data_IF_697411710677
#
_entry.id   IF_697411710677
#
_cell.length_a   1.000
_cell.length_b   1.000
_cell.length_c   1.000
_cell.angle_alpha   90.00
_cell.angle_beta   90.00
_cell.angle_gamma   90.00
#
_symmetry.space_group_name_H-M   'P 1'
#
loop_
_entity.id
_entity.type
_entity.pdbx_description
1 polymer ?
#
# COMPACT_ATOMS: atom_id res chain seq x y z
N UNK A 1 4.10 13.97 -30.91
CA UNK A 1 4.21 12.98 -29.65
C UNK A 1 4.24 13.79 -28.51
N UNK A 2 3.22 13.50 -27.73
CA UNK A 2 3.20 14.23 -26.39
C UNK A 2 4.24 13.04 -25.31
N UNK A 3 5.14 13.66 -25.21
CA UNK A 3 5.80 13.07 -24.03
C UNK A 3 5.20 12.63 -22.50
N UNK A 4 4.44 12.10 -22.58
CA UNK A 4 3.93 11.70 -21.40
C UNK A 4 4.44 12.06 -20.06
N UNK A 5 3.88 13.05 -19.30
CA UNK A 5 4.56 13.74 -17.84
C UNK A 5 4.71 12.57 -17.01
N UNK A 6 5.18 11.41 -16.39
CA UNK A 6 5.29 10.67 -15.68
C UNK A 6 5.64 11.38 -14.27
N UNK A 7 4.37 10.86 -13.17
CA UNK A 7 4.58 11.01 -12.36
C UNK A 7 5.57 10.45 -11.16
N UNK A 8 6.62 11.21 -10.37
CA UNK A 8 7.90 10.93 -10.03
C UNK A 8 7.86 11.04 -8.20
N UNK A 9 7.98 10.05 -7.74
CA UNK A 9 8.33 10.49 -6.35
C UNK A 9 9.28 11.74 -5.83
N UNK A 10 9.11 12.96 -4.63
CA UNK A 10 10.20 13.98 -4.51
C UNK A 10 9.52 15.11 -5.59
N UNK A 11 8.89 15.26 -6.39
CA UNK A 11 8.14 16.51 -6.92
C UNK A 11 6.57 16.47 -6.51
N UNK A 12 6.64 18.11 -6.73
CA UNK A 12 5.62 18.80 -6.54
C UNK A 12 4.46 18.12 -7.47
N UNK A 13 3.18 18.04 -6.65
CA UNK A 13 2.05 17.87 -7.28
C UNK A 13 0.68 18.04 -6.62
N UNK A 14 -0.26 18.29 -7.07
CA UNK A 14 -1.60 18.34 -6.99
C UNK A 14 -2.61 17.09 -6.82
N UNK A 15 -3.05 17.11 -5.75
CA UNK A 15 -4.08 15.66 -5.63
C UNK A 15 -5.62 16.29 -5.95
N UNK A 16 -6.50 15.96 -6.81
CA UNK A 16 -7.10 17.02 -7.19
C UNK A 16 -8.70 15.63 -7.06
N UNK A 17 -9.47 15.97 -6.37
CA UNK A 17 -10.86 15.37 -6.20
C UNK A 17 -11.93 15.19 -7.46
N UNK A 18 -11.91 14.00 -7.61
CA UNK A 18 -12.84 13.31 -8.74
C UNK A 18 -13.78 14.18 -8.87
N UNK A 19 -14.86 13.70 -8.00
CA UNK A 19 -16.13 14.43 -7.85
C UNK A 19 -16.86 15.88 -8.01
N UNK A 20 -15.69 16.29 -6.98
CA UNK A 20 -15.60 17.81 -6.94
C UNK A 20 -15.26 18.92 -7.51
N UNK A 21 -14.02 17.99 -7.96
CA UNK A 21 -12.77 18.98 -8.89
C UNK A 21 -12.17 19.81 -8.50
N UNK A 22 -11.98 19.89 -6.90
CA UNK A 22 -11.34 20.58 -5.80
C UNK A 22 -10.14 19.69 -6.04
N UNK A 23 -8.90 20.99 -5.70
CA UNK A 23 -7.84 20.45 -4.97
C UNK A 23 -7.83 20.22 -3.47
N UNK A 24 -7.18 19.13 -3.05
CA UNK A 24 -6.73 18.79 -1.63
C UNK A 24 -6.02 19.65 -1.10
N UNK A 25 -5.87 20.73 0.19
CA UNK A 25 -5.45 21.51 0.71
C UNK A 25 -4.99 21.30 2.00
N UNK A 26 -3.76 21.71 2.44
CA UNK A 26 -3.50 21.46 3.89
C UNK A 26 -3.20 23.20 4.66
N UNK A 27 -3.70 23.13 5.86
CA UNK A 27 -3.37 24.61 5.97
C UNK A 27 -3.91 24.50 7.75
N UNK A 28 -3.38 25.93 8.37
CA UNK A 28 -3.24 25.76 9.69
C UNK A 28 -4.08 27.16 10.07
N UNK A 29 -5.28 26.48 11.36
CA UNK A 29 -6.05 27.73 11.81
C UNK A 29 -5.50 27.40 13.72
N UNK A 30 -5.36 28.73 13.70
CA UNK A 30 -5.20 29.09 15.19
C UNK A 30 -6.80 28.69 16.00
N UNK A 31 -6.56 27.69 16.66
CA UNK A 31 -8.23 27.48 17.62
C UNK A 31 -8.09 27.87 18.91
N UNK A 32 -8.94 28.41 19.58
CA UNK A 32 -9.06 29.07 20.47
C UNK A 32 -9.60 28.06 21.60
N UNK A 33 -9.33 27.38 22.31
CA UNK A 33 -9.76 26.35 23.01
C UNK A 33 -10.02 27.26 24.79
N UNK A 34 -11.25 26.98 25.27
CA UNK A 34 -11.58 27.60 26.81
C UNK A 34 -10.84 26.46 27.12
N UNK A 35 -10.64 27.07 28.51
CA UNK A 35 -10.31 25.72 29.40
C UNK A 35 -10.54 26.36 30.97
N UNK A 36 -10.75 25.60 31.51
CA UNK A 36 -10.97 26.32 33.38
C UNK A 36 -10.14 27.48 34.09
N UNK A 37 -8.84 27.49 32.81
CA UNK A 37 -7.81 28.48 33.55
C UNK A 37 -7.45 29.70 32.20
N UNK A 38 -8.54 29.71 31.71
CA UNK A 38 -7.95 30.89 30.56
C UNK A 38 -8.87 29.88 28.88
N UNK A 39 -8.09 30.77 27.94
CA UNK A 39 -8.27 30.54 27.08
C UNK A 39 -6.28 30.57 26.33
N UNK A 40 -6.61 29.15 25.43
CA UNK A 40 -5.11 28.42 24.81
C UNK A 40 -5.17 28.08 23.73
N UNK A 41 -4.31 29.11 22.62
CA UNK A 41 -4.54 29.14 21.29
C UNK A 41 -3.06 27.45 21.23
N UNK A 42 -4.27 27.17 20.11
CA UNK A 42 -3.71 25.69 19.81
C UNK A 42 -3.57 25.59 17.92
N UNK A 43 -2.33 25.32 17.31
CA UNK A 43 -2.23 25.04 15.92
C UNK A 43 -3.31 23.94 15.76
N UNK A 44 -4.20 23.71 15.16
CA UNK A 44 -5.11 22.87 14.42
C UNK A 44 -4.43 22.60 12.72
N UNK A 45 -3.94 21.65 12.87
CA UNK A 45 -3.86 21.85 11.07
C UNK A 45 -5.30 20.84 10.46
N UNK A 46 -5.44 21.34 9.66
CA UNK A 46 -6.68 20.96 8.67
C UNK A 46 -6.72 20.27 7.57
N UNK A 47 -7.36 19.39 6.89
CA UNK A 47 -7.21 18.48 5.53
C UNK A 47 -8.58 18.88 4.81
N UNK A 48 -8.59 20.01 3.74
CA UNK A 48 -10.00 20.22 3.33
C UNK A 48 -9.44 20.00 1.50
N UNK A 49 -10.79 20.37 0.92
CA UNK A 49 -10.69 20.62 -0.52
C UNK A 49 -10.95 22.27 -0.90
N UNK A 50 -9.97 22.81 -1.98
CA UNK A 50 -10.59 24.25 -2.47
C UNK A 50 -10.54 23.96 -4.20
N UNK A 51 -11.32 25.14 -4.95
CA UNK A 51 -11.45 25.10 -6.04
C UNK A 51 -10.35 25.55 -6.87
N UNK A 52 -9.29 26.43 -5.91
CA UNK A 52 -8.39 27.74 -5.55
C UNK A 52 -7.11 26.48 -6.31
N UNK A 53 -6.55 26.49 -7.42
CA UNK A 53 -5.51 25.81 -7.78
C UNK A 53 -4.29 26.05 -7.75
N UNK A 54 -3.76 27.78 -7.73
CA UNK A 54 -2.66 28.39 -7.45
C UNK A 54 -2.55 28.65 -6.01
N UNK A 55 -2.82 27.50 -4.94
CA UNK A 55 -2.68 28.00 -3.81
C UNK A 55 -1.47 27.25 -3.20
N UNK A 56 -0.27 27.99 -2.79
CA UNK A 56 0.76 26.94 -2.60
C UNK A 56 0.53 25.86 -1.37
N UNK A 57 -0.49 25.77 -0.57
CA UNK A 57 -0.90 24.56 0.41
C UNK A 57 -1.89 23.65 -0.22
N UNK A 58 -2.12 23.58 -1.72
CA UNK A 58 -2.61 22.58 -2.52
C UNK A 58 -1.33 21.80 -3.29
N UNK A 59 0.23 22.01 -2.69
CA UNK A 59 0.79 21.60 -2.81
C UNK A 59 1.69 20.67 -2.41
N UNK A 60 1.80 19.04 -2.96
CA UNK A 60 1.92 17.94 -2.15
C UNK A 60 3.05 17.35 -2.74
N UNK A 61 4.18 16.36 -1.71
CA UNK A 61 5.14 15.74 -2.34
C UNK A 61 5.06 14.10 -2.02
N UNK A 62 4.59 13.49 -2.67
CA UNK A 62 4.97 11.99 -2.41
C UNK A 62 6.37 11.35 -2.44
N UNK A 63 6.20 10.63 -1.25
CA UNK A 63 7.52 10.42 -0.43
C UNK A 63 7.37 8.59 -0.73
N UNK A 64 7.94 7.76 -1.44
CA UNK A 64 8.22 6.20 -1.47
C UNK A 64 8.44 5.85 -0.19
N UNK A 65 7.75 4.49 0.76
CA UNK A 65 8.18 4.66 1.62
C UNK A 65 9.56 3.34 1.76
N UNK A 66 9.51 3.24 0.30
CA UNK A 66 11.22 2.14 -0.31
C UNK A 66 11.54 2.94 -1.57
N UNK A 67 12.81 3.23 -1.46
CA UNK A 67 13.31 3.90 -2.29
C UNK A 67 14.04 2.67 -3.39
N UNK A 68 12.92 2.84 -4.67
CA UNK A 68 13.26 1.32 -5.60
C UNK A 68 13.59 2.53 -7.10
N UNK A 69 12.74 3.15 -7.12
CA UNK A 69 12.27 3.74 -8.69
C UNK A 69 11.86 5.11 -8.13
N UNK A 70 12.04 6.16 -9.04
CA UNK A 70 11.69 7.16 -9.08
C UNK A 70 9.62 7.91 -9.47
N UNK A 71 9.48 6.42 -10.63
CA UNK A 71 8.04 6.52 -11.11
C UNK A 71 7.22 6.07 -9.62
N UNK A 72 6.44 6.81 -9.66
CA UNK A 72 5.25 6.43 -8.87
C UNK A 72 4.38 5.50 -9.59
N UNK A 73 3.87 4.54 -9.29
CA UNK A 73 2.80 3.77 -9.54
C UNK A 73 1.75 2.93 -8.60
N UNK A 74 0.83 2.25 -9.19
CA UNK A 74 -0.30 1.88 -8.44
C UNK A 74 0.55 0.56 -7.54
N UNK A 75 0.03 0.41 -6.02
CA UNK A 75 0.47 -0.50 -5.57
C UNK A 75 2.12 0.22 -4.54
N UNK A 76 2.55 1.29 -5.01
CA UNK A 76 3.05 2.09 -3.95
C UNK A 76 2.98 2.60 -2.58
N UNK A 77 3.54 2.08 -2.08
CA UNK A 77 3.59 2.76 -0.41
C UNK A 77 4.38 4.11 -0.19
N UNK A 78 3.45 5.35 -0.09
CA UNK A 78 3.43 6.55 0.20
C UNK A 78 3.62 6.78 0.95
N UNK A 79 4.02 8.81 1.66
CA UNK A 79 4.00 9.42 2.74
C UNK A 79 3.50 10.68 2.03
N UNK A 80 2.77 11.14 2.57
CA UNK A 80 1.92 12.35 1.78
C UNK A 80 2.18 13.85 2.74
N UNK A 81 3.12 14.59 2.00
CA UNK A 81 3.70 15.74 2.74
C UNK A 81 2.97 16.83 2.25
N UNK A 82 2.32 17.77 2.82
CA UNK A 82 1.82 18.87 2.33
C UNK A 82 3.13 20.01 2.43
N UNK A 83 3.33 20.19 1.12
CA UNK A 83 4.61 21.16 0.80
C UNK A 83 4.44 22.85 1.39
N UNK A 84 3.16 23.28 1.83
CA UNK A 84 3.05 24.72 2.42
C UNK A 84 3.71 24.49 3.64
N UNK A 85 2.63 23.33 4.42
CA UNK A 85 2.83 23.21 6.24
C UNK A 85 4.15 22.15 6.60
N UNK A 86 4.64 21.31 5.24
CA UNK A 86 5.78 20.88 5.82
C UNK A 86 5.56 19.24 6.62
N UNK A 87 3.70 19.56 6.64
CA UNK A 87 3.15 18.30 7.75
C UNK A 87 2.66 16.88 6.70
N UNK A 88 3.05 16.17 7.34
CA UNK A 88 2.04 14.50 6.55
C UNK A 88 0.93 14.56 6.38
N UNK A 89 -0.16 13.90 5.54
CA UNK A 89 -1.80 13.81 5.78
C UNK A 89 -1.93 12.18 7.13
N UNK A 90 -2.34 12.39 7.93
CA UNK A 90 -3.09 11.14 8.70
C UNK A 90 -4.42 11.06 8.48
N UNK A 91 -4.64 9.65 8.34
CA UNK A 91 -6.12 9.34 9.60
C UNK A 91 -6.09 8.72 10.87
N UNK A 92 -7.66 9.43 11.59
CA UNK A 92 -7.15 9.08 12.71
C UNK A 92 -8.98 8.31 12.99
N UNK A 93 -8.99 6.77 12.56
CA UNK A 93 -10.27 6.19 12.67
C UNK A 93 -10.82 6.19 14.31
N UNK A 94 -10.06 6.71 15.14
CA UNK A 94 -10.59 6.88 16.63
C UNK A 94 -11.50 8.16 16.90
N UNK A 95 -11.00 9.30 16.01
CA UNK A 95 -11.43 10.39 16.24
C UNK A 95 -13.00 10.92 15.21
N UNK A 96 -13.59 11.14 15.15
CA UNK A 96 -14.58 10.94 13.96
C UNK A 96 -14.93 12.78 13.52
N UNK A 97 -15.07 12.84 12.66
CA UNK A 97 -15.19 14.32 11.79
C UNK A 97 -16.49 15.10 12.17
N UNK A 98 -15.84 16.30 12.58
CA UNK A 98 -17.27 17.18 12.84
C UNK A 98 -18.62 17.01 11.84
N UNK A 99 -18.69 16.83 10.71
CA UNK A 99 -19.30 16.89 9.44
C UNK A 99 -20.68 15.86 9.23
N UNK A 100 -19.19 14.92 9.55
CA UNK A 100 -19.90 13.41 8.55
C UNK A 100 -19.91 12.43 9.50
N UNK A 101 -19.33 12.73 10.94
CA UNK A 101 -18.65 11.08 11.54
C UNK A 101 -17.60 10.36 11.09
N UNK A 102 -17.63 10.75 9.60
CA UNK A 102 -16.57 9.63 9.75
C UNK A 102 -15.09 9.66 10.05
N UNK A 103 -14.01 8.97 9.82
CA UNK A 103 -12.60 8.86 10.17
C UNK A 103 -12.06 10.62 10.08
N UNK A 104 -11.93 10.80 10.77
CA UNK A 104 -10.82 12.24 11.21
C UNK A 104 -9.76 12.20 10.25
N UNK A 105 -9.28 13.42 9.10
CA UNK A 105 -8.21 13.26 8.39
C UNK A 105 -7.27 14.93 9.16
N UNK A 106 -6.30 14.72 9.19
CA UNK A 106 -5.21 16.11 9.73
C UNK A 106 -4.30 15.52 8.81
N UNK A 107 -3.15 17.02 9.58
CA UNK A 107 -1.86 17.10 9.36
C UNK A 107 -1.01 16.98 10.43
N UNK A 108 -0.27 16.45 10.35
CA UNK A 108 1.15 16.18 11.25
C UNK A 108 2.69 15.52 11.10
N UNK A 109 3.35 15.79 11.93
CA UNK A 109 4.76 15.38 11.46
C UNK A 109 5.44 14.55 11.53
N UNK A 110 4.51 13.00 12.13
CA UNK A 110 4.33 11.72 12.13
C UNK A 110 3.94 11.20 10.52
N UNK A 111 4.34 10.76 9.89
CA UNK A 111 4.61 10.13 9.00
C UNK A 111 3.66 9.10 8.97
N UNK A 112 1.96 9.09 8.40
CA UNK A 112 1.16 7.86 8.06
C UNK A 112 1.66 7.55 6.76
N UNK A 113 1.26 5.51 6.02
CA UNK A 113 1.20 5.81 4.72
C UNK A 113 0.37 5.55 4.46
N UNK A 114 0.17 5.41 3.09
CA UNK A 114 -1.14 5.14 2.14
C UNK A 114 -0.25 4.24 0.82
N UNK A 115 -1.32 2.96 1.12
CA UNK A 115 -1.07 2.58 -0.71
C UNK A 115 -1.74 3.25 -1.95
N UNK A 116 -1.69 3.57 -2.70
CA UNK A 116 -1.70 3.85 -4.07
C UNK A 116 -2.78 3.10 -4.72
N UNK A 117 -3.81 2.60 -4.82
CA UNK A 117 -4.91 1.58 -5.60
C UNK A 117 -5.70 2.74 -6.87
N UNK A 118 -5.75 1.32 -7.58
CA UNK A 118 -6.96 1.62 -8.93
C UNK A 118 -8.00 1.89 -8.56
N UNK A 119 -8.42 2.91 -9.25
CA UNK A 119 -10.23 2.91 -9.48
C UNK A 119 -10.89 1.62 -9.86
N UNK A 120 -10.47 1.22 -10.82
CA UNK A 120 -11.11 -0.61 -11.44
C UNK A 120 -9.98 -1.77 -11.47
N UNK A 121 -10.00 -2.53 -12.34
CA UNK A 121 -9.37 -3.43 -11.94
C UNK A 121 -8.06 -3.18 -13.86
N UNK A 122 -6.79 -3.63 -12.88
CA UNK A 122 -5.44 -3.26 -13.52
C UNK A 122 -5.35 -4.07 -14.68
N UNK A 123 -5.93 -5.64 -14.69
CA UNK A 123 -5.68 -6.64 -15.67
C UNK A 123 -6.01 -6.07 -17.06
N UNK A 124 -4.90 -6.25 -17.79
CA UNK A 124 -4.84 -5.74 -19.33
C UNK A 124 -4.78 -7.37 -20.35
N UNK A 125 -5.21 -8.06 -21.32
CA UNK A 125 -5.34 -8.77 -22.10
C UNK A 125 -5.19 -10.13 -21.20
N UNK A 126 -6.76 -10.34 -20.85
CA UNK A 126 -6.82 -11.48 -20.42
C UNK A 126 -6.16 -11.99 -19.28
N UNK A 127 -5.59 -10.86 -18.23
CA UNK A 127 -4.32 -11.05 -17.27
C UNK A 127 -3.06 -11.76 -17.63
N UNK A 128 -2.75 -11.30 -18.69
CA UNK A 128 -1.34 -11.27 -18.81
C UNK A 128 -0.19 -10.43 -19.14
N UNK A 129 -0.96 -8.74 -18.45
CA UNK A 129 -0.15 -7.66 -17.65
C UNK A 129 -0.85 -6.89 -17.28
N UNK A 130 0.13 -6.35 -16.19
CA UNK A 130 -0.52 -4.96 -15.36
C UNK A 130 0.19 -3.94 -15.87
N UNK A 131 -1.26 -2.72 -15.99
CA UNK A 131 -0.83 -1.24 -15.88
C UNK A 131 -0.36 -0.92 -15.13
N UNK A 132 0.53 -0.57 -14.21
CA UNK A 132 0.90 0.06 -12.59
C UNK A 132 1.22 1.73 -12.90
N UNK A 133 0.71 1.96 -14.17
CA UNK A 133 0.86 3.62 -14.40
C UNK A 133 -0.72 3.91 -13.68
N UNK A 134 0.29 5.49 -13.09
CA UNK A 134 -0.98 6.27 -12.33
C UNK A 134 -1.76 7.74 -13.51
N UNK A 135 -0.45 7.76 -14.47
CA UNK A 135 -0.99 9.06 -15.22
C UNK A 135 -2.48 8.37 -15.88
N UNK A 136 -3.36 9.90 -15.82
CA UNK A 136 -4.45 9.82 -15.84
C UNK A 136 -5.73 8.88 -15.72
N UNK A 137 -5.25 8.40 -14.16
CA UNK A 137 -5.71 7.15 -14.05
C UNK A 137 -6.38 8.36 -12.76
N UNK A 138 -8.27 7.56 -12.17
CA UNK A 138 -8.35 7.66 -10.92
C UNK A 138 -7.87 6.79 -9.99
N UNK A 139 -7.37 6.74 -8.94
CA UNK A 139 -6.85 6.25 -7.93
C UNK A 139 -7.30 6.92 -6.80
N UNK A 140 -7.46 5.46 -5.24
CA UNK A 140 -7.80 5.60 -4.43
C UNK A 140 -6.29 6.14 -3.46
N UNK A 141 -6.26 6.78 -2.05
CA UNK A 141 -5.01 6.65 -1.56
C UNK A 141 -5.53 6.34 -0.08
N UNK A 142 -5.06 4.61 0.31
CA UNK A 142 -5.96 4.27 1.02
C UNK A 142 -4.75 4.10 2.63
N UNK A 143 -5.13 4.11 3.36
CA UNK A 143 -4.13 4.09 4.95
C UNK A 143 -3.95 1.98 5.09
N UNK A 144 -2.50 2.15 4.83
CA UNK A 144 -2.62 0.52 5.03
C UNK A 144 -2.74 0.19 6.69
N UNK A 145 -2.61 0.77 7.71
CA UNK A 145 -3.04 1.09 9.27
C UNK A 145 -4.41 0.51 9.51
N UNK A 146 -5.63 1.41 8.81
CA UNK A 146 -6.57 1.03 9.07
C UNK A 146 -7.61 1.17 7.87
N UNK A 147 -6.47 1.09 6.43
CA UNK A 147 -7.76 0.46 5.35
C UNK A 147 -8.62 1.71 4.77
N UNK A 148 -8.75 2.75 5.71
CA UNK A 148 -9.40 3.43 5.23
C UNK A 148 -9.23 4.44 3.83
N UNK A 149 -9.65 4.90 3.33
CA UNK A 149 -9.34 5.73 1.76
C UNK A 149 -9.60 6.90 2.19
N UNK A 150 -9.05 7.95 1.70
CA UNK A 150 -9.28 9.26 1.24
C UNK A 150 -10.18 10.03 0.72
N UNK A 151 -11.02 10.62 1.41
CA UNK A 151 -12.51 10.84 1.42
C UNK A 151 -12.67 12.12 1.04
N UNK A 152 -13.50 12.78 0.22
CA UNK A 152 -14.43 13.88 0.22
C UNK A 152 -15.83 14.10 -0.77
N UNK A 153 -16.16 14.85 -0.31
CA UNK A 153 -17.54 15.74 -0.58
C UNK A 153 -17.77 16.95 -0.60
N UNK A 154 -19.30 17.37 -1.30
CA UNK A 154 -19.38 18.79 -1.35
C UNK A 154 -19.93 19.64 0.11
N UNK A 155 -19.92 18.74 1.15
CA UNK A 155 -20.11 19.32 2.64
C UNK A 155 -18.36 19.97 3.00
N UNK A 156 -18.94 21.23 4.07
CA UNK A 156 -17.85 22.13 4.25
C UNK A 156 -17.92 21.62 5.36
N UNK A 157 -16.53 22.21 6.27
CA UNK A 157 -16.17 22.35 8.02
C UNK A 157 -17.40 23.17 8.37
N UNK A 158 -17.84 22.46 9.70
CA UNK A 158 -18.79 23.76 10.92
C UNK A 158 -17.85 24.70 11.53
N UNK A 159 -16.71 24.15 11.45
CA UNK A 159 -15.83 25.28 12.41
C UNK A 159 -15.61 26.25 11.68
N UNK A 160 -16.15 27.38 11.96
CA UNK A 160 -16.00 29.23 11.06
C UNK A 160 -14.79 29.27 10.60
N UNK A 161 -13.37 29.09 10.93
CA UNK A 161 -12.30 29.18 10.09
C UNK A 161 -11.76 28.95 9.02
N UNK A 162 -12.39 27.71 8.75
CA UNK A 162 -12.53 26.65 7.78
C UNK A 162 -13.53 25.89 6.69
N UNK A 163 -14.76 26.65 7.56
CA UNK A 163 -15.94 26.82 7.02
C UNK A 163 -16.07 26.80 5.01
N UNK A 164 -15.36 27.45 4.61
CA UNK A 164 -14.88 27.79 2.93
C UNK A 164 -14.31 26.65 2.27
N UNK A 165 -13.66 25.67 3.06
CA UNK A 165 -13.41 23.92 2.30
C UNK A 165 -14.37 22.88 2.53
N UNK A 166 -14.11 22.60 1.63
CA UNK A 166 -14.77 20.75 1.78
C UNK A 166 -14.33 20.00 2.66
N UNK A 167 -14.83 18.87 3.40
CA UNK A 167 -14.51 18.59 4.36
C UNK A 167 -13.78 17.09 3.67
N UNK A 168 -12.26 16.33 4.05
CA UNK A 168 -11.86 15.21 4.18
C UNK A 168 -11.71 14.85 5.13
N UNK A 169 -12.03 13.46 4.74
CA UNK A 169 -11.94 12.22 5.86
C UNK A 169 -11.33 11.03 5.82
N UNK A 170 -11.28 9.53 6.07
CA UNK A 170 -11.07 8.93 5.61
C UNK A 170 -12.44 8.01 5.54
N UNK A 171 -12.40 7.22 5.03
CA UNK A 171 -14.02 6.00 4.31
C UNK A 171 -13.23 4.92 4.18
N UNK A 172 -14.38 3.81 4.37
CA UNK A 172 -13.71 2.39 4.95
C UNK A 172 -14.77 1.56 3.75
N UNK A 173 -15.83 2.54 3.29
CA UNK A 173 -16.31 1.45 2.13
C UNK A 173 -16.22 1.22 0.94
N UNK A 174 -15.50 2.62 0.62
CA UNK A 174 -15.02 2.81 -0.70
C UNK A 174 -16.11 3.24 -1.75
N UNK A 175 -16.22 4.65 -2.18
CA UNK A 175 -17.61 4.92 -3.22
C UNK A 175 -16.56 5.61 -4.18
N UNK A 176 -17.24 6.91 -4.85
CA UNK A 176 -16.72 7.44 -5.86
C UNK A 176 -16.07 8.82 -5.10
N UNK A 177 -16.31 8.96 -4.41
CA UNK A 177 -16.12 10.40 -3.60
C UNK A 177 -14.38 9.65 -3.06
N UNK A 178 -13.79 8.83 -3.31
CA UNK A 178 -12.47 8.40 -2.70
C UNK A 178 -11.63 8.35 -4.03
N UNK A 179 -11.90 8.98 -5.03
CA UNK A 179 -11.01 9.02 -6.36
C UNK A 179 -10.78 10.39 -6.46
N UNK A 180 -9.82 10.17 -6.63
CA UNK A 180 -8.15 10.85 -6.86
C UNK A 180 -7.19 11.12 -8.50
N UNK A 181 -7.32 12.49 -8.77
CA UNK A 181 -6.12 12.59 -9.69
C UNK A 181 -4.96 12.87 -9.11
N UNK A 182 -3.59 12.50 -9.73
CA UNK A 182 -2.61 13.05 -9.01
C UNK A 182 -2.07 13.84 -10.13
N UNK A 183 -1.61 14.97 -10.21
CA UNK A 183 -1.45 15.97 -11.27
C UNK A 183 -0.09 16.80 -11.25
N UNK A 184 0.56 16.46 -12.52
CA UNK A 184 1.85 17.79 -11.73
C UNK A 184 1.86 18.46 -11.76
N UNK A 185 2.50 19.43 -11.00
CA UNK A 185 2.29 20.88 -10.74
C UNK A 185 2.79 21.22 -12.39
N UNK A 186 2.18 22.47 -12.50
CA UNK A 186 2.50 23.22 -13.67
C UNK A 186 3.91 23.86 -13.69
N UNK A 187 5.08 23.77 -14.80
CA UNK A 187 6.49 24.25 -14.43
C UNK A 187 6.75 25.87 -13.88
N UNK A 188 5.40 26.62 -14.38
CA UNK A 188 5.29 27.80 -13.74
C UNK A 188 5.57 28.16 -12.53
N UNK A 189 4.56 27.17 -11.87
CA UNK A 189 4.06 27.32 -10.18
C UNK A 189 5.36 26.95 -9.87
N UNK A 190 6.44 25.25 -10.33
CA UNK A 190 7.04 25.44 -9.36
C UNK A 190 8.04 26.11 -9.27
N UNK A 191 8.19 26.95 -9.41
CA UNK A 191 10.02 28.11 -9.61
C UNK A 191 9.86 28.49 -8.24
N UNK A 192 11.51 27.72 -8.60
CA UNK A 192 12.03 27.90 -7.21
C UNK A 192 12.17 26.62 -6.30
N UNK A 193 11.39 25.27 -6.50
CA UNK A 193 11.51 24.35 -5.78
C UNK A 193 12.58 23.28 -6.97
N UNK A 194 13.75 22.68 -5.84
CA UNK A 194 14.48 22.06 -6.73
C UNK A 194 13.95 20.09 -6.18
N UNK A 195 13.66 19.68 -7.26
CA UNK A 195 13.16 18.23 -6.70
C UNK A 195 14.18 17.49 -6.52
N UNK A 196 14.14 16.71 -5.49
CA UNK A 196 15.24 15.51 -4.98
C UNK A 196 14.53 14.16 -5.36
N UNK A 197 14.96 13.70 -6.76
CA UNK A 197 14.76 13.10 -7.47
C UNK A 197 16.10 12.35 -7.68
N UNK A 198 16.23 10.89 -7.27
CA UNK A 198 17.68 10.37 -7.60
C UNK A 198 17.44 9.19 -8.74
N UNK A 199 18.26 9.49 -9.88
CA UNK A 199 18.23 8.41 -10.45
C UNK A 199 18.24 6.51 -10.00
N UNK A 200 17.28 5.81 -9.58
CA UNK A 200 17.61 4.53 -9.16
C UNK A 200 16.91 3.53 -10.04
N UNK A 201 18.31 3.03 -10.72
CA UNK A 201 17.63 1.67 -10.93
C UNK A 201 17.17 0.24 -10.31
N UNK A 202 16.10 -0.53 -11.66
CA UNK A 202 15.16 -0.99 -11.03
C UNK A 202 15.78 -2.41 -10.38
N UNK A 203 15.39 -2.65 -8.97
CA UNK A 203 16.46 -3.82 -8.13
C UNK A 203 15.86 -5.04 -8.24
N UNK A 204 16.71 -5.84 -9.01
CA UNK A 204 16.70 -7.16 -9.77
C UNK A 204 16.22 -8.44 -8.39
N UNK A 205 15.71 -9.42 -8.20
CA UNK A 205 16.07 -10.45 -6.76
C UNK A 205 16.44 -11.62 -7.39
N UNK A 206 16.92 -11.87 -5.97
CA UNK A 206 18.11 -13.01 -7.04
C UNK A 206 17.55 -14.26 -5.96
N UNK A 207 17.55 -15.52 -6.34
CA UNK A 207 17.86 -16.96 -5.69
C UNK A 207 18.30 -16.68 -4.52
N UNK A 208 18.29 -16.56 -2.90
CA UNK A 208 19.13 -16.72 -1.99
C UNK A 208 18.87 -15.58 -1.24
N UNK A 209 18.15 -14.28 -1.69
CA UNK A 209 17.94 -13.16 -1.27
C UNK A 209 17.01 -13.07 -0.35
N UNK A 210 16.96 -11.98 0.82
CA UNK A 210 15.99 -12.61 2.15
C UNK A 210 15.22 -11.10 2.00
N UNK A 211 13.84 -11.04 1.60
CA UNK A 211 12.94 -10.20 0.81
C UNK A 211 11.73 -10.10 1.80
N UNK A 212 10.79 -9.31 1.75
CA UNK A 212 9.53 -8.98 2.37
C UNK A 212 8.70 -9.09 1.31
N UNK A 213 7.62 -10.33 1.17
CA UNK A 213 6.14 -10.11 0.38
C UNK A 213 4.85 -9.70 0.79
N UNK A 214 4.55 -8.00 0.20
CA UNK A 214 3.75 -7.52 0.57
C UNK A 214 2.54 -7.73 -0.64
N UNK A 215 1.33 -7.30 0.19
CA UNK A 215 0.05 -7.82 -0.85
C UNK A 215 0.39 -5.96 -1.52
N UNK A 216 0.11 -6.46 -2.97
CA UNK A 216 0.18 -5.21 -3.98
C UNK A 216 -1.23 -4.08 -3.62
N UNK A 217 -1.96 -4.46 -3.57
CA UNK A 217 -3.42 -3.87 -2.75
C UNK A 217 -3.39 -3.13 -1.94
N UNK A 218 -2.96 -3.94 -0.50
CA UNK A 218 -3.52 -3.48 0.78
C UNK A 218 -2.24 -3.24 1.33
N UNK A 219 -1.09 -3.52 0.87
CA UNK A 219 -0.34 -2.91 1.89
C UNK A 219 0.61 -4.24 2.79
N UNK A 220 -0.53 -5.10 3.05
CA UNK A 220 0.16 -5.99 3.97
C UNK A 220 1.21 -7.01 3.46
N UNK A 221 2.21 -7.41 4.50
CA UNK A 221 2.96 -8.30 4.47
C UNK A 221 2.84 -9.64 5.04
N UNK A 222 3.37 -11.10 4.42
CA UNK A 222 3.44 -12.25 4.46
C UNK A 222 3.87 -11.97 5.80
N UNK A 223 3.82 -12.75 6.96
CA UNK A 223 4.45 -12.79 8.51
C UNK A 223 4.21 -14.13 9.12
N UNK A 224 4.90 -14.59 9.97
CA UNK A 224 4.98 -15.62 9.88
C UNK A 224 6.00 -15.37 11.84
N UNK A 225 5.21 -16.34 12.65
CA UNK A 225 5.28 -16.25 14.23
C UNK A 225 5.76 -18.02 14.98
N UNK A 226 6.25 -18.14 16.01
CA UNK A 226 6.38 -19.22 16.37
C UNK A 226 4.73 -19.60 16.83
N UNK A 227 4.03 -18.67 16.83
CA UNK A 227 2.36 -19.15 17.29
C UNK A 227 1.75 -20.11 16.05
N UNK A 228 0.61 -21.43 16.46
CA UNK A 228 0.15 -22.28 15.61
C UNK A 228 -1.04 -21.65 15.73
N UNK A 229 -1.67 -22.17 14.87
CA UNK A 229 -3.36 -22.44 14.54
C UNK A 229 -3.61 -23.52 15.27
N UNK A 230 -5.07 -22.82 15.91
CA UNK A 230 -5.48 -23.72 17.22
C UNK A 230 -6.20 -24.82 16.33
N UNK A 231 -6.71 -24.75 15.56
CA UNK A 231 -7.57 -25.96 14.45
C UNK A 231 -6.43 -27.06 14.24
N UNK A 232 -5.36 -26.74 13.39
CA UNK A 232 -4.05 -27.62 13.22
C UNK A 232 -3.43 -28.09 13.76
N UNK A 233 -2.92 -26.74 14.24
CA UNK A 233 -1.00 -26.87 15.23
C UNK A 233 -0.70 -26.30 14.25
N UNK A 234 -0.61 -26.18 12.89
CA UNK A 234 0.30 -25.77 12.13
C UNK A 234 1.25 -24.49 12.56
N UNK A 235 2.28 -24.35 12.57
CA UNK A 235 2.45 -23.00 12.32
C UNK A 235 1.74 -21.92 11.17
N UNK A 236 1.34 -20.71 11.81
CA UNK A 236 0.88 -19.82 11.68
C UNK A 236 1.44 -19.02 10.44
N UNK A 237 0.97 -18.89 9.01
CA UNK A 237 1.25 -17.22 8.63
C UNK A 237 0.09 -16.71 8.16
N UNK A 238 0.47 -15.61 8.54
CA UNK A 238 -0.63 -14.50 8.68
C UNK A 238 -0.09 -12.99 7.96
N UNK A 239 -0.71 -12.32 8.08
CA UNK A 239 -0.84 -10.86 6.47
C UNK A 239 -0.67 -9.56 8.05
N UNK A 240 0.37 -9.09 7.86
CA UNK A 240 0.45 -7.77 8.97
C UNK A 240 1.00 -6.85 8.21
N UNK A 241 0.70 -5.57 8.89
CA UNK A 241 0.13 -3.82 8.16
C UNK A 241 1.94 -3.18 8.62
N UNK A 242 2.29 -2.15 8.95
CA UNK A 242 3.34 -1.68 8.91
C UNK A 242 2.89 -1.10 11.03
N UNK A 243 3.83 -0.61 11.73
CA UNK A 243 5.48 -1.36 11.36
C UNK A 243 5.89 -2.34 10.56
N UNK A 244 7.40 -2.35 9.83
CA UNK A 244 7.85 -3.85 9.50
C UNK A 244 8.40 -4.65 10.68
N UNK A 245 8.70 -5.75 11.03
CA UNK A 245 9.25 -6.76 11.65
C UNK A 245 10.14 -7.54 11.39
N UNK A 246 10.84 -8.35 11.99
CA UNK A 246 11.57 -9.53 11.71
C UNK A 246 10.53 -10.96 11.08
N UNK A 247 9.27 -10.52 11.61
CA UNK A 247 8.56 -11.75 11.29
C UNK A 247 8.26 -11.68 9.41
N UNK A 248 8.27 -10.64 9.04
CA UNK A 248 7.75 -10.03 7.96
C UNK A 248 9.38 -10.97 6.82
N UNK A 249 10.69 -11.50 7.53
CA UNK A 249 11.52 -11.60 6.55
C UNK A 249 11.25 -12.72 5.38
N UNK A 250 11.08 -13.19 4.72
CA UNK A 250 11.35 -14.55 3.73
C UNK A 250 12.50 -14.34 3.12
N UNK A 251 13.32 -15.86 2.63
CA UNK A 251 14.37 -15.96 2.18
C UNK A 251 13.78 -17.04 0.60
N UNK A 252 13.63 -16.36 -0.34
CA UNK A 252 13.19 -17.34 -1.77
C UNK A 252 14.64 -17.77 -2.40
N UNK A 253 14.21 -18.73 -2.56
CA UNK A 253 15.00 -20.09 -3.41
C UNK A 253 14.50 -20.94 -4.44
N UNK A 254 15.51 -20.84 -5.43
CA UNK A 254 14.84 -21.92 -6.85
C UNK A 254 15.27 -23.31 -6.46
N UNK A 255 14.76 -24.18 -6.76
CA UNK A 255 14.32 -25.46 -6.46
C UNK A 255 15.38 -26.36 -7.70
N UNK A 256 15.41 -26.00 -8.88
CA UNK A 256 16.07 -26.83 -10.00
C UNK A 256 16.97 -25.70 -10.40
N UNK A 257 17.92 -25.57 -9.51
CA UNK A 257 19.41 -24.25 -9.81
C UNK A 257 20.60 -25.96 -9.82
N UNK A 258 20.51 -25.77 -11.61
CA UNK A 258 21.67 -26.48 -11.91
C UNK A 258 23.19 -25.27 -11.87
N UNK A 259 24.63 -25.78 -11.68
CA UNK A 259 25.67 -25.21 -10.75
C UNK A 259 25.70 -23.94 -12.07
N UNK A 260 25.53 -23.78 -13.20
CA UNK A 260 25.82 -22.94 -14.36
C UNK A 260 24.24 -21.77 -14.33
N UNK A 261 23.46 -21.76 -13.62
CA UNK A 261 22.15 -20.85 -13.26
C UNK A 261 22.59 -19.52 -12.67
N UNK A 262 21.97 -18.59 -13.34
CA UNK A 262 22.45 -17.27 -13.09
C UNK A 262 21.67 -16.35 -12.00
N UNK A 263 21.12 -17.74 -11.11
CA UNK A 263 20.15 -16.97 -9.60
C UNK A 263 18.58 -16.00 -10.05
N UNK A 264 18.70 -15.43 -11.34
CA UNK A 264 18.22 -14.33 -11.48
C UNK A 264 16.92 -15.35 -11.74
N UNK A 265 15.04 -14.71 -10.49
CA UNK A 265 14.21 -14.77 -10.62
C UNK A 265 13.46 -14.52 -11.85
N UNK A 266 12.72 -15.64 -12.88
CA UNK A 266 11.64 -15.10 -13.85
C UNK A 266 10.54 -15.61 -13.40
N UNK A 267 9.40 -15.64 -14.58
CA UNK A 267 8.47 -16.24 -14.57
C UNK A 267 8.30 -17.38 -14.58
N UNK A 268 7.61 -18.36 -14.06
CA UNK A 268 7.58 -20.27 -13.98
C UNK A 268 8.95 -20.39 -13.50
N UNK A 269 9.52 -19.81 -12.50
CA UNK A 269 10.28 -20.63 -11.68
C UNK A 269 9.78 -21.03 -10.69
N UNK A 270 10.16 -22.76 -10.61
CA UNK A 270 10.52 -23.34 -8.93
C UNK A 270 10.92 -22.68 -8.21
N UNK A 271 10.13 -21.97 -6.84
CA UNK A 271 10.74 -21.72 -5.48
C UNK A 271 10.42 -22.05 -4.26
N UNK A 272 10.99 -22.13 -3.35
CA UNK A 272 11.20 -22.36 -1.85
C UNK A 272 10.82 -20.90 -1.29
N UNK A 273 9.84 -20.54 -0.36
CA UNK A 273 9.63 -19.36 0.50
C UNK A 273 9.73 -19.91 1.99
N UNK A 274 11.07 -19.72 2.10
CA UNK A 274 11.36 -20.03 3.44
C UNK A 274 11.11 -18.77 3.99
N UNK A 275 10.83 -18.85 5.85
CA UNK A 275 10.76 -17.77 6.58
C UNK A 275 11.82 -17.75 7.64
N UNK A 276 12.41 -16.49 7.77
CA UNK A 276 14.17 -16.27 8.10
C UNK A 276 13.76 -16.70 9.76
N UNK A 277 13.21 -16.28 10.20
CA UNK A 277 13.46 -16.77 12.01
C UNK A 277 12.90 -18.07 12.19
N UNK A 278 11.48 -18.49 11.72
CA UNK A 278 11.91 -20.12 11.85
C UNK A 278 12.02 -21.14 11.17
N UNK A 279 12.32 -20.90 9.93
CA UNK A 279 13.38 -21.44 9.25
C UNK A 279 11.99 -22.68 8.18
N UNK A 280 10.72 -22.74 8.68
CA UNK A 280 9.68 -22.93 7.82
C UNK A 280 9.76 -22.64 6.64
N UNK A 281 9.09 -23.58 6.05
CA UNK A 281 8.67 -23.21 4.74
C UNK A 281 7.37 -22.47 4.19
N UNK A 282 6.89 -22.08 3.28
CA UNK A 282 5.35 -21.12 2.66
C UNK A 282 4.87 -22.82 2.30
N UNK A 283 3.86 -23.48 2.63
CA UNK A 283 2.98 -24.24 2.52
C UNK A 283 1.77 -24.30 2.42
N UNK A 284 0.63 -25.09 1.66
CA UNK A 284 -0.96 -24.86 1.59
C UNK A 284 -1.38 -26.24 2.17
N UNK A 285 -1.89 -25.93 3.51
CA UNK A 285 -2.90 -27.08 3.71
C UNK A 285 -3.64 -28.15 3.17
N UNK A 286 -4.34 -28.92 3.10
CA UNK A 286 -5.36 -29.78 2.65
C UNK A 286 -6.84 -29.56 4.18
N UNK A 287 -6.68 -28.42 4.68
CA UNK A 287 -7.53 -28.04 5.54
C UNK A 287 -8.21 -26.62 4.61
N UNK A 288 -9.15 -26.17 5.18
CA UNK A 288 -10.30 -25.03 4.72
C UNK A 288 -9.10 -23.83 6.10
N UNK A 289 -9.10 -22.64 5.69
CA UNK A 289 -8.75 -21.78 6.55
C UNK A 289 -9.81 -21.63 7.50
N UNK A 290 -9.86 -20.95 8.73
CA UNK A 290 -10.63 -20.47 9.93
C UNK A 290 -11.83 -19.73 9.04
N UNK A 291 -11.60 -19.02 8.51
CA UNK A 291 -13.16 -17.45 7.49
C UNK A 291 -13.12 -18.86 6.33
N UNK A 292 -12.88 -19.63 6.50
CA UNK A 292 -13.26 -20.88 5.27
C UNK A 292 -13.54 -19.81 3.68
N UNK A 293 -12.67 -18.88 3.17
CA UNK A 293 -12.31 -17.92 2.15
C UNK A 293 -11.10 -19.02 1.35
N UNK A 294 -10.45 -19.91 1.65
CA UNK A 294 -9.90 -21.05 0.64
C UNK A 294 -9.20 -21.74 1.88
N UNK A 295 -7.90 -22.50 1.49
CA UNK A 295 -7.52 -23.38 1.71
C UNK A 295 -6.47 -22.31 2.55
N UNK A 296 -5.80 -23.18 4.19
CA UNK A 296 -4.68 -22.38 4.94
C UNK A 296 -3.26 -22.66 4.57
N UNK A 297 -2.70 -21.68 4.88
CA UNK A 297 -1.54 -21.44 4.10
C UNK A 297 -0.49 -21.69 5.55
N UNK A 298 0.64 -21.79 5.50
CA UNK A 298 1.27 -22.56 6.87
C UNK A 298 3.12 -22.67 6.77
N UNK A 299 3.60 -22.59 7.91
CA UNK A 299 5.14 -22.53 8.04
C UNK A 299 5.11 -24.23 8.17
N UNK A 300 5.88 -25.34 7.05
CA UNK A 300 6.00 -26.19 7.04
C UNK A 300 7.47 -26.57 7.79
N UNK A 301 7.87 -27.51 8.33
CA UNK A 301 9.43 -28.28 8.53
C UNK A 301 9.82 -28.96 7.58
N UNK A 302 11.21 -28.61 7.13
CA UNK A 302 11.94 -29.14 6.36
C UNK A 302 11.37 -29.49 5.12
N UNK A 303 12.01 -29.49 3.64
CA UNK A 303 12.18 -28.95 2.94
C UNK A 303 11.16 -29.79 2.31
N UNK A 304 10.00 -28.98 1.27
CA UNK A 304 8.54 -29.08 0.79
C UNK A 304 9.35 -30.43 -0.37
N UNK A 305 8.18 -31.32 -0.51
CA UNK A 305 8.61 -32.01 -1.54
C UNK A 305 8.04 -31.18 -2.55
N UNK A 306 7.31 -30.27 -3.06
CA UNK A 306 6.66 -29.13 -3.83
C UNK A 306 7.04 -27.94 -3.98
N UNK A 307 7.04 -27.09 -4.67
CA UNK A 307 7.69 -25.57 -5.16
C UNK A 307 6.33 -24.86 -5.16
N UNK A 308 6.50 -23.64 -5.50
CA UNK A 308 5.62 -22.47 -5.10
C UNK A 308 6.02 -22.12 -6.96
N UNK A 309 5.14 -21.74 -8.11
CA UNK A 309 5.41 -21.21 -9.15
C UNK A 309 5.39 -19.53 -9.08
N UNK A 310 6.53 -18.83 -9.45
CA UNK A 310 6.53 -17.39 -9.89
C UNK A 310 5.31 -17.05 -10.99
N UNK A 311 4.47 -16.42 -10.91
CA UNK A 311 3.84 -16.11 -12.46
C UNK A 311 3.98 -14.62 -12.45
N UNK A 312 4.65 -14.18 -13.18
CA UNK A 312 4.85 -12.10 -13.30
C UNK A 312 4.19 -12.50 -14.55
N UNK A 313 3.15 -10.87 -14.84
CA UNK A 313 3.21 -10.44 -15.99
C UNK A 313 4.18 -10.02 -16.99
N UNK A 314 5.00 -10.07 -17.36
CA UNK A 314 6.04 -9.57 -18.12
C UNK A 314 6.72 -10.93 -18.13
N UNK A 315 7.51 -11.58 -19.29
CA UNK A 315 8.93 -12.56 -19.37
C UNK A 315 10.12 -11.24 -19.01
N UNK A 316 10.35 -10.72 -17.72
CA UNK A 316 11.41 -10.33 -17.25
C UNK A 316 11.91 -11.15 -16.24
N UNK A 317 12.71 -10.46 -15.32
CA UNK A 317 13.65 -11.14 -14.51
C UNK A 317 12.72 -9.84 -13.09
N UNK A 318 12.07 -11.06 -11.89
CA UNK A 318 11.62 -10.50 -10.65
C UNK A 318 12.45 -8.94 -10.38
N UNK A 319 11.54 -8.04 -9.70
CA UNK A 319 11.91 -7.01 -9.41
C UNK A 319 11.42 -6.66 -8.42
N UNK A 320 11.90 -5.93 -7.04
CA UNK A 320 11.63 -4.97 -6.04
C UNK A 320 10.39 -4.36 -6.82
N UNK A 321 9.19 -3.99 -6.22
CA UNK A 321 8.23 -3.65 -6.60
C UNK A 321 7.27 -3.42 -7.91
N UNK A 322 7.67 -4.77 -8.50
CA UNK A 322 7.08 -5.15 -9.45
C UNK A 322 6.11 -6.38 -8.87
N UNK A 323 4.90 -6.47 -9.74
CA UNK A 323 3.59 -7.28 -9.36
C UNK A 323 3.61 -8.73 -9.73
N UNK A 324 3.89 -9.78 -9.01
CA UNK A 324 3.31 -11.06 -9.36
C UNK A 324 2.38 -11.76 -8.44
N UNK A 325 2.54 -13.20 -8.80
CA UNK A 325 1.19 -14.32 -7.90
C UNK A 325 1.97 -15.36 -7.59
N UNK A 326 2.13 -15.99 -6.71
CA UNK A 326 2.91 -17.17 -5.71
C UNK A 326 1.46 -18.30 -6.31
N UNK A 327 1.86 -19.18 -6.78
CA UNK A 327 1.10 -20.38 -7.17
C UNK A 327 1.45 -21.77 -6.30
N UNK A 328 0.46 -22.34 -5.36
CA UNK A 328 0.87 -23.77 -5.13
C UNK A 328 1.22 -24.73 -6.20
N UNK A 329 2.48 -25.23 -6.25
CA UNK A 329 2.66 -25.98 -8.26
C UNK A 329 1.63 -27.10 -8.36
N UNK A 330 1.34 -28.47 -7.32
CA UNK A 330 0.38 -29.45 -7.54
C UNK A 330 -0.96 -28.85 -7.45
N UNK A 331 -1.04 -27.94 -6.58
CA UNK A 331 -2.74 -28.21 -6.24
C UNK A 331 -3.43 -27.13 -7.06
N UNK A 332 -2.79 -26.10 -8.06
CA UNK A 332 -3.21 -25.17 -8.95
C UNK A 332 -3.90 -24.16 -8.33
N UNK A 333 -3.66 -23.91 -6.51
CA UNK A 333 -4.48 -22.89 -5.90
C UNK A 333 -3.12 -21.74 -5.61
N UNK A 334 -3.88 -20.60 -5.71
CA UNK A 334 -2.84 -18.70 -5.54
C UNK A 334 -3.15 -18.64 -4.03
N UNK A 335 -1.91 -18.02 -3.54
CA UNK A 335 -1.96 -17.42 -2.41
C UNK A 335 -2.71 -15.95 -2.62
N UNK A 336 -3.13 -15.95 -1.66
CA UNK A 336 -3.90 -15.02 -1.54
C UNK A 336 -4.16 -14.51 0.09
N UNK A 337 -4.41 -12.57 0.32
CA UNK A 337 -4.62 -12.24 1.19
C UNK A 337 -6.60 -12.40 1.93
N UNK A 338 -6.87 -12.93 2.65
CA UNK A 338 -8.23 -13.06 3.02
C UNK A 338 -8.51 -11.38 3.83
N UNK A 339 -9.59 -11.32 3.77
CA UNK A 339 -10.12 -10.21 4.35
C UNK A 339 -10.59 -10.37 5.92
N UNK A 340 -10.24 -11.67 6.31
CA UNK A 340 -10.47 -11.79 7.97
C UNK A 340 -9.23 -11.97 8.91
N UNK A 341 -9.78 -11.92 10.05
CA UNK A 341 -8.50 -11.97 11.10
C UNK A 341 -7.73 -13.36 11.38
N UNK A 342 -7.00 -13.37 11.64
CA UNK A 342 -6.46 -14.79 11.90
C UNK A 342 -6.64 -15.51 12.96
N UNK A 343 -6.59 -16.76 13.11
CA UNK A 343 -7.38 -17.58 14.12
C UNK A 343 -6.51 -17.28 15.24
N UNK A 344 -5.36 -16.90 15.52
CA UNK A 344 -4.42 -16.36 16.97
C UNK A 344 -5.44 -15.34 17.10
N UNK A 345 -5.90 -14.49 16.46
CA UNK A 345 -6.21 -13.23 17.23
C UNK A 345 -5.42 -12.55 17.86
N UNK A 346 -3.98 -12.64 17.07
CA UNK A 346 -2.63 -11.89 17.93
C UNK A 346 -2.94 -10.10 16.89
N UNK A 347 -3.10 -9.51 17.52
CA UNK A 347 -3.38 -8.30 17.36
C UNK A 347 -3.99 -7.70 15.87
N UNK A 348 -3.67 -6.92 14.93
CA UNK A 348 -4.32 -6.82 13.81
C UNK A 348 -3.74 -7.21 12.73
N UNK A 349 -3.91 -8.77 12.83
CA UNK A 349 -3.36 -9.89 11.20
C UNK A 349 -4.50 -10.47 10.71
N UNK A 350 -4.50 -10.19 9.85
CA UNK A 350 -5.53 -11.05 8.51
C UNK A 350 -4.35 -11.99 8.14
N UNK A 351 -5.17 -13.35 7.77
CA UNK A 351 -5.30 -14.22 7.14
C UNK A 351 -4.33 -14.79 5.96
N UNK A 352 -3.56 -15.43 5.60
CA UNK A 352 -2.82 -15.67 4.26
C UNK A 352 -3.83 -17.07 4.36
N UNK A 353 -4.42 -17.44 2.93
CA UNK A 353 -5.12 -18.20 2.09
C UNK A 353 -4.51 -18.61 0.66
N UNK A 354 -4.76 -19.33 0.32
CA UNK A 354 -4.88 -20.20 -1.11
C UNK A 354 -5.97 -20.61 -1.77
N UNK A 355 -6.08 -19.88 -2.46
CA UNK A 355 -7.67 -19.76 -3.37
C UNK A 355 -7.64 -20.33 -4.74
N UNK A 356 -8.84 -20.84 -5.36
CA UNK A 356 -8.75 -21.59 -6.79
C UNK A 356 -8.73 -20.56 -7.42
N UNK A 357 -9.07 -18.90 -7.36
CA UNK A 357 -9.71 -17.89 -8.25
C UNK A 357 -8.47 -16.89 -7.98
N UNK A 358 -8.29 -16.96 -8.82
CA UNK A 358 -7.24 -15.45 -8.75
C UNK A 358 -8.65 -14.42 -9.03
N UNK A 359 -7.81 -13.81 -8.04
CA UNK A 359 -8.30 -12.08 -7.62
C UNK A 359 -6.93 -11.24 -7.66
N UNK A 360 -7.14 -10.36 -7.36
CA UNK A 360 -5.52 -9.39 -6.86
C UNK A 360 -5.38 -9.20 -5.81
N UNK A 361 -6.33 -9.65 -4.56
CA UNK A 361 -5.76 -9.94 -3.48
C UNK A 361 -4.69 -10.96 -3.55
N UNK A 362 -4.25 -11.99 -4.76
CA UNK A 362 -3.40 -12.72 -5.11
C UNK A 362 -2.52 -11.99 -5.76
N UNK A 363 -2.11 -10.65 -5.98
CA UNK A 363 -1.19 -9.69 -6.30
C UNK A 363 -0.12 -9.47 -5.06
N UNK A 364 1.40 -10.07 -5.58
CA UNK A 364 2.18 -9.25 -4.12
C UNK A 364 3.53 -8.26 -5.35
N UNK A 365 4.39 -8.07 -4.16
CA UNK A 365 5.36 -7.74 -4.69
C UNK A 365 6.37 -7.76 -4.01
N UNK A 366 7.48 -7.52 -4.23
CA UNK A 366 9.05 -8.03 -3.16
C UNK A 366 9.26 -6.37 -3.03
N UNK A 367 9.20 -6.29 -1.42
CA UNK A 367 9.73 -5.00 -0.88
C UNK A 367 11.34 -5.36 -0.20
N UNK A 368 12.26 -4.51 -0.14
CA UNK A 368 13.43 -4.88 0.25
C UNK A 368 13.73 -4.87 1.84
N UNK A 369 14.27 -5.82 2.45
CA UNK A 369 14.51 -5.29 3.90
C UNK A 369 15.97 -4.19 3.97
N UNK A 370 15.03 -3.10 4.79
CA UNK A 370 15.63 -2.28 5.21
C UNK A 370 16.68 -2.23 6.41
#
# INVERSE_FOLDING_TARGET
>A
MDQQLKILQGRLLQIRHVATKQYLKGTIHLVVEKTMFGQKELDQYYLGTTPKEDDFYTYFILHKYQLTENDLGLGDVVAIQNYGQQQFINLNAQKKSEVTQQCFAYLDEQKHYFVIKPEKDIFVNNYNAIDTSIDKKYVRITSIDNGFSLHSHCRTYKTESVSQYNEVTGYKNCDENDLWELLPVQEGLAKGFQPQVQTLEPIQIKSGDTIIIRNFWTGWSLHSHKTCYKSTKFQEVSLYSYPRDENDFWRIQKINQNQKDDKVLRKNDEVLIQHNNTKKFLSCANVLSYSQSGYQAYGLEGKPMTGLLLSEFENSPLRANQPFVIKHLTKDLYLSQSKCQTESKIGTQQEAVFVEKFNGLCLWIVELKQ
#
